data_IF_989960521520
#
_entry.id   IF_989960521520
#
_cell.length_a   1.000
_cell.length_b   1.000
_cell.length_c   1.000
_cell.angle_alpha   90.00
_cell.angle_beta   90.00
_cell.angle_gamma   90.00
#
_symmetry.space_group_name_H-M   'P 1'
#
loop_
_entity.id
_entity.type
_entity.pdbx_description
1 polymer ?
#
# COMPACT_ATOMS: atom_id res chain seq x y z
N UNK A 1 17.51 11.07 -3.31
CA UNK A 1 16.61 10.49 -4.02
C UNK A 1 17.81 9.18 -2.83
N UNK A 2 17.43 8.05 -2.75
CA UNK A 2 18.37 6.88 -2.19
C UNK A 2 17.29 5.89 -2.47
N UNK A 3 18.75 4.89 -3.33
CA UNK A 3 18.22 3.44 -4.08
C UNK A 3 18.43 2.57 -3.17
N UNK A 4 17.64 1.19 -2.94
CA UNK A 4 17.70 0.43 -2.19
C UNK A 4 17.91 -0.67 -2.79
N UNK A 5 18.54 -1.78 -2.77
CA UNK A 5 18.30 -2.78 -3.72
C UNK A 5 17.50 -3.91 -2.85
N UNK A 6 16.95 -4.83 -3.62
CA UNK A 6 16.52 -6.09 -3.20
C UNK A 6 16.73 -6.79 -2.12
N UNK A 7 16.07 -7.39 -1.37
CA UNK A 7 16.12 -8.23 -0.29
C UNK A 7 15.42 -7.34 0.79
N UNK A 8 16.20 -8.30 2.42
CA UNK A 8 15.15 -8.15 3.67
C UNK A 8 16.65 -7.43 4.48
N UNK A 9 16.00 -5.91 5.07
CA UNK A 9 16.66 -5.28 6.20
C UNK A 9 15.75 -5.65 7.31
N UNK A 10 16.77 -6.05 8.22
CA UNK A 10 16.24 -6.11 9.63
C UNK A 10 16.73 -4.78 9.90
N UNK A 11 15.58 -3.67 10.29
CA UNK A 11 16.03 -2.86 10.98
C UNK A 11 16.03 -2.86 12.47
N UNK A 12 17.18 -1.96 13.01
CA UNK A 12 17.67 -1.37 14.51
C UNK A 12 16.98 -0.39 14.70
N UNK A 13 16.55 0.41 13.69
CA UNK A 13 15.82 2.29 13.77
C UNK A 13 14.59 1.99 12.68
N UNK A 14 14.04 3.32 13.20
CA UNK A 14 13.06 3.57 12.03
C UNK A 14 13.62 3.68 10.69
N UNK A 15 13.32 4.14 9.58
CA UNK A 15 13.23 4.94 8.56
C UNK A 15 12.70 6.17 8.78
N UNK A 16 13.15 7.24 9.23
CA UNK A 16 12.06 8.66 9.71
C UNK A 16 12.95 9.92 8.93
N UNK A 17 11.75 10.49 8.57
CA UNK A 17 12.51 11.40 8.09
C UNK A 17 11.81 13.32 8.63
N UNK A 18 12.40 13.81 9.14
CA UNK A 18 12.15 14.97 9.40
C UNK A 18 12.17 16.25 9.03
N UNK A 19 11.60 16.94 8.61
CA UNK A 19 11.81 18.92 7.87
C UNK A 19 12.39 18.61 6.80
N UNK A 20 12.38 17.00 6.07
CA UNK A 20 13.24 16.89 5.04
C UNK A 20 12.40 16.03 3.78
N UNK A 21 12.67 16.55 2.64
CA UNK A 21 11.83 15.99 1.31
C UNK A 21 12.84 14.96 0.97
N UNK A 22 12.50 13.82 0.97
CA UNK A 22 13.29 12.71 0.19
C UNK A 22 12.65 11.59 -0.59
N UNK A 23 13.50 11.14 -1.70
CA UNK A 23 13.01 10.19 -2.20
C UNK A 23 13.75 8.37 -1.50
N UNK A 24 12.99 7.84 -1.52
CA UNK A 24 13.38 6.44 -1.21
C UNK A 24 12.82 5.63 -2.05
N UNK A 25 13.65 4.84 -2.79
CA UNK A 25 13.02 3.72 -3.94
C UNK A 25 13.60 2.32 -3.68
N UNK A 26 13.20 1.19 -3.38
CA UNK A 26 13.53 -0.09 -3.45
C UNK A 26 13.58 -1.09 -4.76
N UNK A 27 13.88 -1.53 -5.14
CA UNK A 27 13.95 -2.70 -6.06
C UNK A 27 12.32 -3.64 -5.97
N UNK A 28 12.19 -3.95 -7.53
CA UNK A 28 11.18 -5.04 -7.99
C UNK A 28 11.62 -5.99 -8.03
N UNK A 29 10.94 -7.34 -8.37
CA UNK A 29 11.11 -8.19 -8.79
C UNK A 29 10.81 -8.10 -10.44
N UNK A 30 10.45 -9.71 -10.87
CA UNK A 30 10.51 -9.62 -12.42
C UNK A 30 9.10 -9.13 -12.87
N UNK A 31 8.15 -9.74 -11.78
CA UNK A 31 6.61 -9.39 -11.56
C UNK A 31 6.73 -7.21 -11.69
N UNK A 32 7.03 -6.13 -11.20
CA UNK A 32 7.42 -5.26 -10.81
C UNK A 32 7.04 -4.99 -9.61
N UNK A 33 6.44 -5.86 -8.68
CA UNK A 33 6.64 -6.36 -7.36
C UNK A 33 7.48 -5.54 -6.05
N UNK A 34 7.20 -5.04 -5.55
CA UNK A 34 8.38 -4.45 -4.50
C UNK A 34 9.24 -5.54 -3.85
N UNK A 35 10.52 -5.83 -4.11
CA UNK A 35 11.13 -6.57 -3.70
C UNK A 35 12.35 -6.20 -2.47
N UNK A 36 11.99 -4.81 -1.91
CA UNK A 36 13.03 -4.13 -0.87
C UNK A 36 12.52 -4.55 0.27
N UNK A 37 12.49 -4.94 1.38
CA UNK A 37 11.71 -5.46 2.53
C UNK A 37 12.00 -4.49 3.75
N UNK A 38 11.78 -4.23 4.63
CA UNK A 38 11.68 -3.20 5.72
C UNK A 38 11.21 -3.74 6.76
N UNK A 39 11.70 -4.44 7.63
CA UNK A 39 11.30 -5.56 8.78
C UNK A 39 11.39 -4.80 10.39
N UNK A 40 10.55 -4.11 10.57
CA UNK A 40 10.62 -3.90 12.13
C UNK A 40 10.70 -5.11 12.67
N UNK A 41 11.15 -5.93 12.76
CA UNK A 41 11.07 -6.92 14.11
C UNK A 41 10.12 -7.36 15.05
N UNK A 42 9.15 -6.67 15.07
CA UNK A 42 8.00 -6.89 15.97
C UNK A 42 7.99 -5.39 17.05
N UNK A 43 9.17 -4.81 16.98
CA UNK A 43 9.83 -3.96 17.66
C UNK A 43 9.66 -2.27 17.35
N UNK A 44 9.37 -1.88 16.55
CA UNK A 44 9.29 -0.43 15.86
C UNK A 44 8.61 0.02 15.24
N UNK A 45 8.50 1.37 15.10
CA UNK A 45 7.22 1.68 13.83
C UNK A 45 8.53 1.86 12.56
N UNK A 46 8.31 0.67 11.14
CA UNK A 46 9.14 0.94 10.09
C UNK A 46 9.62 2.69 9.43
N UNK A 47 8.38 3.05 9.34
CA UNK A 47 8.22 4.04 8.29
C UNK A 47 7.66 5.24 8.90
N UNK A 48 8.25 6.58 8.62
CA UNK A 48 7.42 7.57 9.42
C UNK A 48 8.04 9.15 8.31
N UNK A 49 7.39 9.61 8.58
CA UNK A 49 7.26 11.32 8.54
C UNK A 49 7.38 12.22 9.44
N UNK A 50 7.86 13.05 9.89
CA UNK A 50 7.12 14.57 10.44
C UNK A 50 7.95 15.87 9.58
N UNK A 51 6.95 16.47 9.23
CA UNK A 51 6.65 17.60 8.84
C UNK A 51 7.93 17.56 6.94
N UNK A 52 7.44 16.42 6.66
CA UNK A 52 8.36 15.69 6.02
C UNK A 52 7.99 16.18 4.19
N UNK A 53 7.36 17.52 3.63
CA UNK A 53 7.08 17.63 2.65
C UNK A 53 7.02 16.92 1.52
N UNK A 54 6.47 16.39 0.82
CA UNK A 54 6.59 15.97 -1.17
C UNK A 54 7.54 14.81 -0.65
N UNK A 55 7.56 14.03 0.94
CA UNK A 55 8.29 12.51 0.80
C UNK A 55 7.44 11.69 -0.24
N UNK A 56 8.74 10.96 -0.66
CA UNK A 56 8.17 10.16 -1.97
C UNK A 56 8.69 8.34 -1.70
N UNK A 57 8.17 7.77 -1.02
CA UNK A 57 7.82 6.51 -1.23
C UNK A 57 8.19 5.29 -2.61
N UNK A 58 8.73 4.42 -2.90
CA UNK A 58 8.23 3.66 -3.83
C UNK A 58 9.06 1.95 -3.78
N UNK A 59 8.34 1.29 -4.24
CA UNK A 59 8.97 -0.32 -4.09
C UNK A 59 9.49 -1.02 -3.15
N UNK A 60 8.75 -0.70 -1.70
CA UNK A 60 8.70 -1.15 -0.54
C UNK A 60 7.78 -2.04 0.20
N UNK A 61 8.14 -2.79 0.85
CA UNK A 61 7.64 -4.08 1.78
C UNK A 61 7.79 -3.34 2.96
N UNK A 62 6.62 -2.78 3.80
CA UNK A 62 7.18 -2.38 5.13
C UNK A 62 6.12 -3.76 5.95
N UNK A 63 7.21 -4.43 6.93
CA UNK A 63 6.66 -5.52 7.75
C UNK A 63 6.97 -5.43 9.27
N UNK A 64 5.98 -6.29 9.67
CA UNK A 64 6.79 -6.63 11.29
C UNK A 64 6.95 -5.28 11.90
N UNK A 65 6.17 -4.14 11.69
CA UNK A 65 6.17 -3.15 12.31
C UNK A 65 5.02 -3.01 13.54
N UNK A 66 6.63 -2.34 15.24
CA UNK A 66 5.37 -2.52 15.95
C UNK A 66 5.24 -0.86 16.51
N UNK A 67 4.18 -0.38 17.22
CA UNK A 67 3.92 0.71 17.58
C UNK A 67 2.63 0.56 18.74
N UNK A 68 2.82 1.88 19.36
CA UNK A 68 1.73 2.65 20.07
C UNK A 68 0.25 3.21 19.14
N UNK A 69 0.82 3.80 17.65
CA UNK A 69 0.15 4.17 17.01
C UNK A 69 1.35 4.48 15.34
N UNK A 70 0.70 3.93 14.51
CA UNK A 70 1.66 3.61 12.78
C UNK A 70 2.10 2.41 13.23
N UNK A 71 2.27 1.30 13.39
CA UNK A 71 3.38 0.37 13.10
C UNK A 71 3.82 -0.02 12.39
N UNK A 72 3.45 -0.43 11.00
CA UNK A 72 4.60 -0.07 9.59
C UNK A 72 4.44 1.29 9.69
N UNK A 73 3.45 1.90 9.66
CA UNK A 73 4.23 3.76 9.16
C UNK A 73 3.01 4.67 9.59
N UNK A 74 4.04 5.58 10.17
CA UNK A 74 3.15 7.12 10.77
C UNK A 74 3.79 8.24 9.86
N UNK A 75 2.82 9.23 8.88
CA UNK A 75 2.77 10.24 8.84
C UNK A 75 2.50 11.32 9.86
N UNK A 76 3.11 12.40 10.12
CA UNK A 76 2.65 13.62 11.03
C UNK A 76 3.22 15.11 9.92
N UNK A 77 1.88 15.22 10.00
CA UNK A 77 1.82 16.89 9.33
C UNK A 77 2.79 17.03 8.44
N UNK A 78 2.95 15.98 7.25
CA UNK A 78 3.29 16.16 6.27
C UNK A 78 2.66 16.67 4.87
N UNK A 79 3.16 17.22 3.90
CA UNK A 79 1.58 17.45 3.18
C UNK A 79 2.51 17.12 1.83
N UNK A 80 1.42 16.41 0.96
CA UNK A 80 2.07 15.63 -0.46
C UNK A 80 2.98 14.62 -0.27
N UNK A 81 2.36 13.63 0.39
CA UNK A 81 3.47 12.87 0.65
C UNK A 81 2.79 11.26 -0.07
N UNK A 82 3.83 11.16 -0.85
CA UNK A 82 3.15 10.04 -2.04
C UNK A 82 3.76 8.28 -1.77
N UNK A 83 2.70 7.63 -1.96
CA UNK A 83 3.70 5.93 -1.77
C UNK A 83 2.98 5.62 -3.03
N UNK A 84 4.29 5.13 -3.16
CA UNK A 84 3.58 3.94 -4.70
C UNK A 84 4.54 2.59 -5.00
N UNK A 85 3.70 1.66 -5.22
CA UNK A 85 3.62 0.21 -5.52
C UNK A 85 4.32 -0.43 -4.20
N UNK A 86 4.07 0.11 -3.19
CA UNK A 86 4.08 -0.65 -1.74
C UNK A 86 3.23 -1.17 -0.41
N UNK A 87 3.73 -2.11 -0.13
CA UNK A 87 3.07 -2.75 0.91
C UNK A 87 3.54 -2.79 2.00
N UNK A 88 2.06 -2.43 3.10
CA UNK A 88 2.17 -2.62 4.36
C UNK A 88 1.15 -3.31 4.77
N UNK A 89 2.35 -4.58 5.46
CA UNK A 89 1.82 -6.06 5.79
C UNK A 89 2.15 -6.97 6.93
N UNK A 90 1.16 -7.02 7.33
CA UNK A 90 1.35 -7.76 8.89
C UNK A 90 2.35 -7.00 9.58
N UNK A 91 1.72 -5.62 10.11
CA UNK A 91 2.33 -4.79 11.55
C UNK A 91 1.21 -4.64 12.13
N UNK A 92 1.81 -4.28 13.29
CA UNK A 92 1.02 -4.17 14.55
C UNK A 92 0.67 -2.93 15.41
N UNK A 93 -0.47 -2.26 15.75
CA UNK A 93 -0.41 -1.77 16.52
C UNK A 93 -1.08 -1.60 18.27
N UNK A 94 -0.57 -1.29 19.01
CA UNK A 94 -1.57 -1.01 19.92
C UNK A 94 -2.78 -0.40 20.13
N UNK A 95 -2.45 0.73 19.71
CA UNK A 95 -3.89 1.30 19.55
C UNK A 95 -4.28 1.61 18.14
N UNK A 96 -3.71 2.13 17.55
CA UNK A 96 -4.45 2.31 15.61
C UNK A 96 -3.37 2.46 14.91
N UNK A 97 -4.28 2.33 13.78
CA UNK A 97 -3.31 2.78 12.50
C UNK A 97 -2.34 1.79 12.29
N UNK A 98 -2.56 0.37 12.48
CA UNK A 98 -1.50 -0.62 12.40
C UNK A 98 -0.68 -0.49 11.05
N UNK A 99 -0.95 -0.94 9.64
CA UNK A 99 -0.70 -0.54 8.84
C UNK A 99 -0.21 1.52 8.78
N UNK A 100 -1.02 1.91 8.20
CA UNK A 100 -0.65 2.94 8.09
C UNK A 100 -1.68 4.00 8.99
N UNK A 101 -1.04 5.25 9.82
CA UNK A 101 -1.53 6.17 10.49
C UNK A 101 -0.98 7.89 10.46
N UNK A 102 -2.26 8.43 10.28
CA UNK A 102 -2.03 9.97 9.60
C UNK A 102 -2.88 10.77 10.57
N UNK A 103 -2.13 12.43 10.40
CA UNK A 103 -2.31 12.98 11.48
C UNK A 103 -1.94 14.12 11.32
N UNK A 104 -2.35 15.58 12.20
CA UNK A 104 -2.03 16.92 11.85
C UNK A 104 -2.31 17.45 10.56
N UNK A 105 -3.13 17.58 9.90
CA UNK A 105 -3.44 17.76 8.49
C UNK A 105 -2.27 17.43 7.20
N UNK A 106 -2.05 15.67 7.42
CA UNK A 106 -1.36 15.31 6.86
C UNK A 106 -1.99 14.93 5.54
N UNK A 107 -1.11 14.97 4.63
CA UNK A 107 -1.95 14.99 2.86
C UNK A 107 -1.01 13.63 2.17
N UNK A 108 -1.89 12.25 1.90
CA UNK A 108 -0.90 11.08 1.53
C UNK A 108 -1.74 10.34 0.33
N UNK A 109 -1.15 10.24 -0.40
CA UNK A 109 -1.85 9.46 -1.70
C UNK A 109 -1.29 7.85 -1.65
N UNK A 110 -1.93 6.92 -1.98
CA UNK A 110 -1.28 5.65 -2.21
C UNK A 110 -1.80 5.25 -3.34
N UNK A 111 -0.62 4.66 -4.02
CA UNK A 111 -0.93 4.38 -5.52
C UNK A 111 -0.47 2.90 -5.88
N UNK A 112 -0.89 1.64 -6.49
CA UNK A 112 -1.14 0.71 -6.48
C UNK A 112 0.20 -0.36 -5.36
N UNK A 113 -1.02 0.59 -3.93
CA UNK A 113 -0.56 -0.25 -2.76
C UNK A 113 -1.20 -1.31 -1.82
N UNK A 114 -0.66 -2.12 -1.05
CA UNK A 114 -1.27 -3.27 -0.25
C UNK A 114 -1.21 -2.58 0.84
N UNK A 115 -2.12 -2.56 1.68
CA UNK A 115 -2.60 -2.45 2.91
C UNK A 115 -2.91 -4.01 3.84
N UNK A 116 -2.35 -4.90 3.87
CA UNK A 116 -3.23 -5.96 4.40
C UNK A 116 -2.62 -7.05 5.61
N UNK A 117 -3.50 -7.63 6.27
CA UNK A 117 -3.20 -8.55 7.72
C UNK A 117 -2.34 -7.66 8.82
N UNK A 118 -3.11 -6.21 8.63
CA UNK A 118 -2.47 -5.48 9.65
C UNK A 118 -3.32 -5.62 10.88
N UNK A 119 -2.55 -5.78 12.61
CA UNK A 119 -3.33 -6.03 13.60
C UNK A 119 -3.50 -4.61 14.27
N UNK A 120 -4.59 -4.24 14.70
CA UNK A 120 -4.82 -2.88 16.03
C UNK A 120 -5.21 -4.21 17.42
N UNK A 121 -4.41 -4.38 18.21
CA UNK A 121 -5.30 -4.66 19.35
C UNK A 121 -4.50 -4.40 20.69
N UNK A 122 -4.80 -3.75 21.90
CA UNK A 122 -4.28 -3.44 22.91
C UNK A 122 -3.97 -4.52 24.03
N UNK A 123 -2.62 -4.41 24.68
CA UNK A 123 -2.40 -6.21 25.74
C UNK A 123 -3.23 -6.19 26.25
N UNK A 124 -3.54 -4.56 27.19
CA UNK A 124 -4.57 -5.11 28.59
C UNK A 124 -5.82 -3.98 28.36
N UNK A 125 -6.18 -3.35 27.09
CA UNK A 125 -7.55 -2.90 27.11
C UNK A 125 -8.25 -3.14 25.71
N UNK A 126 -8.25 -4.43 25.57
CA UNK A 126 -8.83 -5.28 24.30
C UNK A 126 -10.32 -4.52 23.96
N UNK A 127 -10.40 -4.60 22.62
CA UNK A 127 -11.83 -3.66 22.24
C UNK A 127 -11.88 -1.83 22.56
N UNK A 128 -10.47 -2.02 22.13
CA UNK A 128 -10.35 -0.06 22.21
C UNK A 128 -9.18 0.33 20.96
N UNK A 129 -9.21 -0.37 20.22
CA UNK A 129 -7.84 -0.54 19.08
C UNK A 129 -8.97 -0.15 17.58
N UNK A 130 -8.37 0.46 16.93
CA UNK A 130 -9.02 0.85 15.58
C UNK A 130 -8.36 1.10 14.33
N UNK A 131 -9.11 0.94 13.15
CA UNK A 131 -8.32 1.10 12.18
C UNK A 131 -6.71 0.04 11.73
N UNK A 132 -6.76 -0.80 11.84
CA UNK A 132 -5.55 -1.64 11.71
C UNK A 132 -5.01 -1.63 10.62
N UNK A 133 -5.87 -1.12 9.71
CA UNK A 133 -5.61 -0.97 7.72
C UNK A 133 -4.74 0.85 8.19
N UNK A 134 -6.12 1.68 8.20
CA UNK A 134 -5.94 2.61 7.93
C UNK A 134 -6.05 3.92 9.09
N UNK A 135 -5.41 4.52 9.77
CA UNK A 135 -6.30 5.10 10.90
C UNK A 135 -5.65 6.90 10.47
N UNK A 136 -6.80 7.43 10.05
CA UNK A 136 -6.65 8.66 9.64
C UNK A 136 -7.45 9.71 10.72
N UNK A 137 -6.30 10.62 11.17
CA UNK A 137 -7.01 11.71 12.30
C UNK A 137 -6.91 13.25 12.09
N UNK A 138 -8.05 14.09 10.91
CA UNK A 138 -7.38 14.65 10.76
C UNK A 138 -7.01 15.27 9.73
N UNK A 139 -6.85 14.06 8.50
CA UNK A 139 -5.95 14.50 7.23
C UNK A 139 -6.53 13.83 5.95
N UNK A 140 -5.91 14.16 5.03
CA UNK A 140 -6.49 12.99 3.50
C UNK A 140 -5.64 12.41 3.30
N UNK A 141 -6.46 11.11 2.93
CA UNK A 141 -5.75 10.23 2.07
C UNK A 141 -6.33 9.88 1.00
N UNK A 142 -6.17 9.66 -0.16
CA UNK A 142 -6.62 9.46 -1.90
C UNK A 142 -5.50 7.93 -1.74
N UNK A 143 -6.60 7.10 -1.98
CA UNK A 143 -6.03 5.57 -2.63
C UNK A 143 -6.66 5.32 -3.90
N UNK A 144 -5.82 5.40 -4.86
CA UNK A 144 -5.52 5.03 -6.24
C UNK A 144 -4.69 3.24 -6.63
N UNK A 145 -6.05 2.45 -7.25
CA UNK A 145 -5.62 1.49 -7.48
C UNK A 145 -5.04 0.62 -6.46
N UNK A 146 -5.41 0.98 -5.12
CA UNK A 146 -4.94 0.65 -4.17
C UNK A 146 -5.67 -0.39 -2.72
N UNK A 147 -5.58 -1.29 -2.51
CA UNK A 147 -6.19 -2.51 -1.96
C UNK A 147 -5.94 -2.39 -0.40
N UNK A 148 -6.93 -2.12 0.33
CA UNK A 148 -7.11 -2.07 1.62
C UNK A 148 -8.17 -3.59 2.25
N UNK A 149 -7.34 -4.39 3.15
CA UNK A 149 -7.64 -6.03 3.24
C UNK A 149 -7.37 -6.45 4.42
N UNK A 150 -7.93 -7.62 4.88
CA UNK A 150 -7.63 -8.69 5.46
C UNK A 150 -7.09 -8.01 7.14
N UNK A 151 -6.99 -6.61 7.23
CA UNK A 151 -6.82 -5.99 8.44
C UNK A 151 -7.71 -6.40 9.73
N UNK A 152 -7.53 -6.49 10.77
CA UNK A 152 -7.63 -6.55 12.06
C UNK A 152 -7.70 -5.77 12.98
N UNK A 153 -8.98 -4.83 13.79
CA UNK A 153 -8.80 -4.14 15.03
C UNK A 153 -9.76 -5.12 16.14
N UNK A 154 -9.71 -4.19 17.37
CA UNK A 154 -9.97 -5.17 18.51
C UNK A 154 -11.71 -4.61 18.64
N UNK A 155 -11.64 -3.55 18.46
CA UNK A 155 -12.88 -2.98 18.24
C UNK A 155 -14.24 -3.36 17.61
N UNK A 156 -13.93 -3.61 16.04
CA UNK A 156 -14.91 -3.77 15.25
C UNK A 156 -13.98 -4.31 14.01
N UNK A 157 -13.59 -5.94 14.53
CA UNK A 157 -12.41 -6.52 13.42
C UNK A 157 -12.56 -6.61 11.88
N UNK A 158 -13.86 -6.17 11.36
CA UNK A 158 -13.77 -6.40 9.74
C UNK A 158 -13.73 -5.08 9.20
N UNK A 159 -13.50 -3.55 10.45
CA UNK A 159 -13.44 -2.29 9.61
C UNK A 159 -12.09 -2.37 9.37
N UNK A 160 -11.34 -1.79 8.03
CA UNK A 160 -10.09 -1.61 7.67
C UNK A 160 -9.53 -0.45 7.56
N UNK A 161 -10.48 0.63 7.14
CA UNK A 161 -10.22 2.28 7.96
C UNK A 161 -11.35 2.79 8.98
N UNK A 162 -10.42 3.63 9.48
CA UNK A 162 -11.40 4.51 10.65
C UNK A 162 -10.91 6.17 10.17
N UNK A 163 -11.36 7.18 11.12
CA UNK A 163 -11.15 8.41 10.95
C UNK A 163 -11.72 9.06 9.84
N UNK A 164 -11.21 9.92 9.62
CA UNK A 164 -11.67 10.66 8.30
C UNK A 164 -11.38 9.87 7.27
N UNK A 165 -12.36 9.55 5.90
CA UNK A 165 -13.18 8.71 4.98
C UNK A 165 -11.80 8.88 4.07
N UNK A 166 -11.21 8.14 3.41
CA UNK A 166 -10.83 7.87 1.91
C UNK A 166 -10.72 8.47 1.04
N UNK A 167 -10.72 9.76 0.41
CA UNK A 167 -10.66 9.71 -1.41
C UNK A 167 -10.54 8.21 -2.04
N UNK A 168 -11.73 7.62 -2.63
CA UNK A 168 -11.31 6.53 -3.40
C UNK A 168 -10.89 6.59 -4.19
N UNK A 169 -9.77 7.08 -5.68
CA UNK A 169 -9.96 7.26 -6.83
C UNK A 169 -9.91 5.86 -7.73
N UNK A 170 -9.49 4.39 -7.33
CA UNK A 170 -9.22 3.24 -7.81
C UNK A 170 -8.90 2.25 -6.49
N UNK A 171 -8.76 0.91 -6.90
CA UNK A 171 -9.19 -0.11 -6.10
C UNK A 171 -9.75 -0.69 -4.59
N UNK A 172 -9.75 -0.77 -3.66
CA UNK A 172 -11.10 -1.21 -2.64
C UNK A 172 -10.25 -1.38 -1.07
N UNK A 173 -11.95 -1.08 -0.22
CA UNK A 173 -11.58 -1.58 0.84
C UNK A 173 -12.35 -2.75 1.29
N UNK A 174 -12.10 -3.83 1.48
CA UNK A 174 -12.54 -5.23 2.32
C UNK A 174 -12.26 -5.81 2.94
N UNK A 175 -13.32 -6.53 4.06
CA UNK A 175 -12.67 -7.53 5.14
C UNK A 175 -12.10 -8.46 4.50
N UNK A 176 -12.00 -9.18 3.37
CA UNK A 176 -11.66 -10.15 3.07
C UNK A 176 -10.26 -9.67 1.71
N UNK A 177 -9.41 -10.00 1.85
CA UNK A 177 -8.21 -9.83 0.38
C UNK A 177 -8.74 -10.08 -0.58
N UNK A 178 -9.38 -11.61 -0.82
CA UNK A 178 -9.91 -12.04 -1.59
C UNK A 178 -11.12 -11.69 -2.48
N UNK A 179 -11.71 -10.55 -1.64
CA UNK A 179 -13.14 -10.23 -1.76
C UNK A 179 -12.62 -8.61 -2.69
N UNK A 180 -11.30 -8.17 -2.57
CA UNK A 180 -11.25 -7.18 -3.44
C UNK A 180 -10.78 -7.45 -4.72
N UNK A 181 -11.99 -7.52 -5.38
CA UNK A 181 -11.92 -7.30 -7.16
C UNK A 181 -11.37 -5.83 -7.23
N UNK A 182 -10.46 -5.52 -6.43
CA UNK A 182 -9.37 -4.68 -7.64
C UNK A 182 -9.08 -5.53 -8.93
N UNK A 183 -9.73 -5.18 -10.10
CA UNK A 183 -10.08 -5.74 -11.39
C UNK A 183 -8.06 -6.03 -11.39
N UNK A 184 -7.42 -6.86 -10.43
CA UNK A 184 -6.19 -7.64 -11.35
C UNK A 184 -6.99 -8.01 -12.66
N UNK A 185 -7.96 -8.42 -13.09
CA UNK A 185 -8.31 -8.38 -14.56
C UNK A 185 -8.67 -7.09 -14.68
N UNK A 186 -8.22 -6.11 -14.66
CA UNK A 186 -8.36 -5.05 -15.57
C UNK A 186 -8.12 -4.43 -16.56
N UNK A 187 -8.59 -5.06 -17.37
CA UNK A 187 -8.17 -4.45 -19.02
C UNK A 187 -7.58 -3.41 -19.24
N UNK A 188 -8.49 -2.06 -18.14
CA UNK A 188 -7.75 -0.45 -18.53
C UNK A 188 -6.66 -0.53 -18.04
N UNK A 189 -5.47 -1.29 -18.45
CA UNK A 189 -4.11 -1.23 -18.10
C UNK A 189 -3.63 0.62 -18.25
N UNK A 190 -4.07 1.35 -19.12
CA UNK A 190 -3.52 2.68 -19.44
C UNK A 190 -4.33 4.08 -18.15
N UNK A 191 -5.18 2.94 -17.76
CA UNK A 191 -6.54 3.67 -16.39
C UNK A 191 -7.29 5.14 -17.38
N UNK A 192 -7.80 5.00 -18.16
CA UNK A 192 -7.97 6.27 -19.15
C UNK A 192 -9.82 5.93 -18.84
N UNK A 193 -10.48 4.69 -18.15
CA UNK A 193 -11.64 4.35 -17.96
C UNK A 193 -12.26 3.95 -19.12
N UNK A 194 -11.82 3.36 -20.27
CA UNK A 194 -11.54 2.10 -21.20
C UNK A 194 -10.95 1.41 -21.41
N UNK A 195 -11.52 0.07 -21.74
CA UNK A 195 -10.86 -1.02 -22.60
C UNK A 195 -10.40 -1.35 -23.48
N UNK A 196 -9.47 -0.71 -24.22
CA UNK A 196 -9.49 -0.33 -25.93
C UNK A 196 -7.65 -0.74 -26.45
N UNK A 197 -7.33 0.26 -27.38
CA UNK A 197 -5.97 0.10 -28.07
C UNK A 197 -4.75 -0.01 -27.54
N UNK A 198 -4.85 1.08 -26.49
CA UNK A 198 -3.82 1.31 -25.73
C UNK A 198 -3.66 0.62 -24.58
N UNK A 199 -4.53 0.14 -24.05
CA UNK A 199 -4.28 -1.68 -23.10
C UNK A 199 -3.85 -2.66 -23.87
N UNK A 200 -4.61 -2.66 -25.00
CA UNK A 200 -3.74 -4.09 -26.37
C UNK A 200 -2.49 -3.66 -26.21
N UNK A 201 -2.05 -2.19 -26.48
CA UNK A 201 -0.68 -1.97 -26.85
C UNK A 201 0.36 -1.84 -25.41
N UNK A 202 -0.21 -2.01 -24.57
CA UNK A 202 0.58 -2.07 -23.34
C UNK A 202 0.84 -3.58 -23.10
N UNK A 203 -0.20 -4.61 -23.26
CA UNK A 203 0.42 -6.30 -23.33
C UNK A 203 0.84 -6.69 -24.36
N UNK A 204 0.63 -5.70 -25.61
CA UNK A 204 2.20 -6.39 -26.59
C UNK A 204 3.29 -5.60 -26.49
N UNK A 205 3.78 -4.33 -25.50
CA UNK A 205 4.99 -3.86 -25.12
C UNK A 205 5.33 -4.98 -24.00
N UNK A 206 4.42 -5.93 -23.33
CA UNK A 206 5.15 -6.19 -22.17
C UNK A 206 4.92 -8.42 -22.32
N UNK A 207 4.99 -8.02 -23.49
CA UNK A 207 5.19 -9.67 -24.25
C UNK A 207 5.62 -10.82 -23.83
N UNK A 208 5.53 -11.77 -22.91
CA UNK A 208 6.84 -12.55 -22.55
C UNK A 208 7.28 -11.68 -20.96
N UNK A 209 6.78 -10.79 -20.92
CA UNK A 209 7.18 -10.26 -19.33
C UNK A 209 6.43 -10.46 -18.52
N UNK A 210 6.56 -10.18 -17.27
CA UNK A 210 5.41 -10.19 -16.39
C UNK A 210 4.98 -9.06 -15.46
N UNK A 211 3.77 -8.16 -15.19
CA UNK A 211 3.70 -7.46 -14.40
C UNK A 211 2.11 -6.95 -14.48
N UNK A 212 1.40 -5.66 -14.84
CA UNK A 212 0.41 -5.32 -14.49
C UNK A 212 0.00 -5.65 -16.49
N UNK A 213 0.64 -5.99 -16.88
CA UNK A 213 -0.33 -6.53 -18.23
C UNK A 213 -0.46 -8.21 -18.07
N UNK A 214 -0.23 -8.34 -16.80
CA UNK A 214 0.10 -10.45 -16.87
C UNK A 214 -1.58 -10.20 -16.14
N UNK A 215 -2.48 -10.20 -16.80
CA UNK A 215 -4.15 -9.68 -16.88
C UNK A 215 -4.97 -11.42 -16.10
N UNK A 216 -4.10 -12.30 -16.61
CA UNK A 216 -4.56 -13.73 -16.14
C UNK A 216 -3.58 -14.61 -14.47
N UNK A 217 -2.44 -13.37 -14.22
CA UNK A 217 -1.84 -13.55 -13.26
C UNK A 217 -0.81 -15.24 -13.37
N UNK A 218 -0.88 -15.79 -14.65
CA UNK A 218 -0.14 -17.12 -14.74
C UNK A 218 1.45 -16.79 -14.30
N UNK A 219 2.13 -15.52 -14.23
CA UNK A 219 2.91 -14.93 -14.66
C UNK A 219 4.56 -14.86 -15.84
N UNK A 220 3.71 -14.62 -16.87
CA UNK A 220 3.88 -13.91 -17.68
C UNK A 220 3.25 -13.95 -18.75
N UNK A 221 3.21 -12.48 -19.65
CA UNK A 221 2.23 -11.81 -20.51
C UNK A 221 2.09 -12.85 -21.80
N UNK A 222 0.85 -12.87 -22.14
CA UNK A 222 0.65 -13.44 -23.46
C UNK A 222 -0.62 -13.78 -24.03
N UNK A 223 -0.80 -14.75 -25.17
CA UNK A 223 -1.76 -14.79 -25.22
C UNK A 223 -3.08 -14.50 -24.40
N UNK A 224 -3.34 -15.35 -23.16
CA UNK A 224 -4.43 -15.10 -22.11
C UNK A 224 -4.85 -13.83 -21.50
N UNK A 225 -3.83 -12.98 -21.43
CA UNK A 225 -3.97 -11.91 -21.31
C UNK A 225 -4.44 -10.43 -22.70
N UNK A 226 -3.14 -10.79 -23.63
CA UNK A 226 -4.56 -10.45 -24.89
C UNK A 226 -6.05 -10.87 -24.82
N UNK A 227 -6.22 -11.89 -24.85
CA UNK A 227 -7.76 -12.72 -24.59
C UNK A 227 -8.55 -11.42 -23.39
N UNK A 228 -8.07 -11.50 -22.26
CA UNK A 228 -8.61 -10.60 -21.75
C UNK A 228 -9.06 -9.44 -21.91
N UNK A 229 -7.89 -8.43 -22.44
CA UNK A 229 -8.06 -7.27 -22.68
C UNK A 229 -9.17 -7.43 -24.27
N UNK A 230 -9.19 -8.08 -25.18
CA UNK A 230 -10.13 -8.48 -26.11
C UNK A 230 -11.74 -8.33 -25.42
N UNK A 231 -11.67 -9.35 -24.55
CA UNK A 231 -12.93 -9.99 -23.59
C UNK A 231 -13.76 -8.74 -23.07
N UNK A 232 -12.75 -7.86 -22.95
CA UNK A 232 -13.30 -6.41 -21.71
C UNK A 232 -13.41 -5.16 -22.77
N UNK A 233 -13.10 -5.11 -24.09
CA UNK A 233 -13.13 -4.72 -24.76
C UNK A 233 -14.55 -3.48 -24.64
N UNK A 234 -14.47 -2.23 -24.34
CA UNK A 234 -15.69 -1.25 -24.43
C UNK A 234 -15.42 -0.34 -24.14
#
# INVERSE_FOLDING_TARGET
MIEIAAGTYLLEEPVAFITQQVTIRGAVDSYGEPATILDGQGALIVLGTAYADQAVFENLVITNGYGDYGGGSRFIASSDVVVRNSHFVGNHADWNGAGVRLSLDTTLTLIDCEIAGNTANHPTWPGQSYGAGIHNSGGTVVLETTRVCGNVESWDPGRQVTGDEPVLVGGCITDECDSCEIDEMDADLDSDGSVGVNDLLLVIASWGESGSADIDGDGTVGVTDLLAVISAWG
#
